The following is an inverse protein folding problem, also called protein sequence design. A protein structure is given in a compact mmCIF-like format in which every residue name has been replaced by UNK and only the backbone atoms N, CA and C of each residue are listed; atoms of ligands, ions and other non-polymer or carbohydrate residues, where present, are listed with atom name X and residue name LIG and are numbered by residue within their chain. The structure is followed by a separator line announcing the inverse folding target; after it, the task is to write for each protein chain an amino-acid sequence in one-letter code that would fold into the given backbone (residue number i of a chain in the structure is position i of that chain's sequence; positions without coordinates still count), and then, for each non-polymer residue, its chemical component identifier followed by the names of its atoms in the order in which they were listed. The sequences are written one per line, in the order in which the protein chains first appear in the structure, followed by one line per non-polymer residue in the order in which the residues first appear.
data_IF_720073668348
#
_entry.id   IF_720073668348
#
_cell.length_a   1.000
_cell.length_b   1.000
_cell.length_c   1.000
_cell.angle_alpha   90.00
_cell.angle_beta   90.00
_cell.angle_gamma   90.00
#
_symmetry.space_group_name_H-M   'P 1'
#
loop_
_entity.id
_entity.type
_entity.pdbx_description
1 polymer ?
#
# COMPACT_ATOMS: atom_id res chain seq x y z
N UNK A 1 15.82 13.52 39.32
CA UNK A 1 16.83 13.68 38.47
C UNK A 1 16.11 13.90 37.24
N UNK A 2 15.98 14.48 36.51
CA UNK A 2 15.47 15.12 35.36
C UNK A 2 17.08 14.34 33.83
N UNK A 3 16.59 13.75 33.16
CA UNK A 3 17.30 13.73 32.20
C UNK A 3 16.93 14.70 30.74
N UNK A 4 17.29 15.91 30.41
CA UNK A 4 16.83 16.97 29.22
C UNK A 4 17.56 16.24 28.14
N UNK A 5 16.81 15.50 26.95
CA UNK A 5 17.72 15.60 25.88
C UNK A 5 18.15 16.29 24.73
N UNK A 6 19.18 16.77 24.68
CA UNK A 6 19.72 17.96 23.83
C UNK A 6 19.53 17.48 22.48
N UNK A 7 18.79 18.09 21.90
CA UNK A 7 18.19 17.76 20.16
C UNK A 7 19.51 18.56 19.71
N UNK A 8 20.46 17.91 18.80
CA UNK A 8 21.81 18.16 18.64
C UNK A 8 21.49 19.30 17.42
N UNK A 9 22.02 20.73 17.18
CA UNK A 9 21.87 21.95 15.91
C UNK A 9 22.70 21.60 14.54
N UNK A 10 23.48 20.38 14.21
CA UNK A 10 24.24 20.06 13.94
C UNK A 10 23.32 19.92 12.01
N UNK A 11 22.02 19.07 12.26
CA UNK A 11 21.37 18.74 10.79
C UNK A 11 20.88 20.08 10.41
N UNK A 12 20.72 20.79 10.97
CA UNK A 12 19.82 22.00 10.44
C UNK A 12 20.82 23.49 9.07
N UNK A 13 21.98 22.91 9.67
CA UNK A 13 23.59 23.37 8.59
C UNK A 13 23.74 23.09 7.71
N UNK A 14 23.14 21.67 7.56
CA UNK A 14 23.78 20.76 6.22
C UNK A 14 22.20 20.94 4.82
N UNK A 15 21.49 21.57 5.61
CA UNK A 15 20.19 22.12 4.65
C UNK A 15 20.28 23.09 3.79
N UNK A 16 20.71 24.00 4.80
CA UNK A 16 20.84 25.64 4.26
C UNK A 16 21.81 25.98 3.21
N UNK A 17 23.43 25.51 3.21
CA UNK A 17 24.16 25.55 1.87
C UNK A 17 23.87 24.92 1.04
N UNK A 18 23.30 24.22 0.57
CA UNK A 18 22.75 23.31 -0.40
C UNK A 18 22.00 23.89 -1.95
N UNK A 19 21.53 25.36 -1.27
CA UNK A 19 20.48 26.03 -1.98
C UNK A 19 21.28 27.75 -2.60
N UNK A 20 22.70 27.83 -2.76
CA UNK A 20 23.37 28.77 -3.51
C UNK A 20 24.25 27.98 -4.34
N UNK A 21 24.24 27.84 -5.75
CA UNK A 21 25.26 27.40 -6.86
C UNK A 21 24.10 26.73 -8.30
N UNK A 22 23.82 26.90 -8.64
CA UNK A 22 24.20 27.25 -10.16
C UNK A 22 23.34 28.13 -11.20
N UNK A 23 23.25 28.63 -11.21
CA UNK A 23 22.21 29.36 -12.52
C UNK A 23 22.78 29.06 -14.15
N UNK A 24 21.73 28.29 -14.82
CA UNK A 24 22.04 28.57 -16.26
C UNK A 24 22.91 27.60 -16.66
N UNK A 25 22.33 26.66 -17.62
CA UNK A 25 22.57 25.90 -19.20
C UNK A 25 21.06 25.46 -19.26
N UNK A 26 20.18 26.40 -19.89
CA UNK A 26 19.30 25.66 -20.78
C UNK A 26 19.58 24.54 -21.21
N UNK A 27 18.88 23.25 -21.03
CA UNK A 27 18.78 22.02 -22.12
C UNK A 27 17.43 22.35 -22.17
N UNK A 28 16.62 22.13 -23.63
CA UNK A 28 15.60 21.51 -24.03
C UNK A 28 15.10 20.17 -24.07
N UNK A 29 14.35 20.09 -23.01
CA UNK A 29 13.89 18.48 -22.45
C UNK A 29 12.58 18.17 -24.07
N UNK A 30 13.42 17.36 -24.72
CA UNK A 30 12.57 17.33 -25.73
C UNK A 30 11.80 15.95 -24.80
N UNK A 31 10.68 16.29 -24.91
CA UNK A 31 9.32 15.03 -24.65
C UNK A 31 9.38 14.17 -26.01
N UNK A 32 9.69 12.98 -25.95
CA UNK A 32 9.20 12.08 -26.90
C UNK A 32 8.30 11.32 -26.48
N UNK A 33 6.96 10.90 -27.24
CA UNK A 33 6.08 10.36 -27.23
C UNK A 33 6.17 8.64 -27.78
N UNK A 34 6.57 7.59 -27.12
CA UNK A 34 6.53 6.34 -27.65
C UNK A 34 6.02 5.33 -26.85
N UNK A 35 4.49 5.30 -27.19
CA UNK A 35 3.42 4.38 -26.78
C UNK A 35 3.23 4.70 -25.65
N UNK A 36 2.45 5.70 -25.26
CA UNK A 36 1.75 6.45 -24.37
C UNK A 36 2.58 6.58 -22.60
N UNK A 37 4.01 6.16 -23.29
CA UNK A 37 4.97 5.93 -21.97
C UNK A 37 5.86 7.51 -22.05
N UNK A 38 5.71 8.41 -21.23
CA UNK A 38 6.53 10.10 -20.92
C UNK A 38 7.73 8.93 -20.65
N UNK A 39 8.35 9.20 -21.40
CA UNK A 39 10.39 8.85 -21.13
C UNK A 39 10.84 10.18 -20.35
N UNK A 40 11.04 10.72 -20.00
CA UNK A 40 12.37 12.13 -19.69
C UNK A 40 13.53 11.37 -19.50
N UNK A 41 14.34 11.98 -20.68
CA UNK A 41 15.67 11.72 -20.49
C UNK A 41 16.45 11.96 -19.06
N UNK A 42 16.82 10.71 -18.31
CA UNK A 42 17.11 10.96 -16.83
C UNK A 42 16.44 10.27 -16.07
N UNK A 43 15.84 9.43 -16.17
CA UNK A 43 15.23 8.06 -16.21
C UNK A 43 14.52 7.44 -15.03
N UNK A 44 13.62 8.89 -15.22
CA UNK A 44 12.01 8.23 -14.00
C UNK A 44 11.04 7.50 -14.85
N UNK A 45 10.66 6.80 -14.83
CA UNK A 45 9.56 5.67 -15.56
C UNK A 45 8.43 6.30 -14.45
N UNK A 46 7.82 7.32 -15.18
CA UNK A 46 6.94 8.03 -14.57
C UNK A 46 5.19 7.04 -14.87
N UNK A 47 4.33 6.55 -14.17
CA UNK A 47 3.05 6.28 -14.85
C UNK A 47 2.37 7.35 -15.37
N UNK A 48 1.24 6.89 -16.47
CA UNK A 48 0.75 7.77 -17.37
C UNK A 48 -0.22 8.66 -16.04
N UNK A 49 -0.76 9.54 -16.39
CA UNK A 49 -1.52 10.90 -15.25
C UNK A 49 -2.03 10.32 -14.94
N UNK A 50 -3.28 9.49 -15.78
CA UNK A 50 -4.41 8.10 -15.47
C UNK A 50 -4.41 6.59 -15.42
N UNK A 51 -3.27 6.34 -14.72
CA UNK A 51 -2.62 5.03 -14.04
C UNK A 51 -3.48 5.01 -13.14
N UNK A 52 -4.40 3.97 -12.93
CA UNK A 52 -4.72 3.64 -11.45
C UNK A 52 -4.44 2.21 -10.96
N UNK A 53 -4.14 2.13 -9.90
CA UNK A 53 -4.15 1.09 -8.95
C UNK A 53 -5.06 0.88 -7.95
N UNK A 54 -5.49 -0.79 -7.97
CA UNK A 54 -6.75 -0.88 -7.58
C UNK A 54 -6.10 -1.72 -6.31
N UNK A 55 -6.90 -1.65 -5.36
CA UNK A 55 -6.78 -2.63 -4.03
C UNK A 55 -7.69 -3.23 -4.01
N UNK A 56 -8.11 -4.31 -2.99
CA UNK A 56 -9.42 -5.05 -1.89
C UNK A 56 -9.22 -4.09 -0.69
N UNK A 57 -10.27 -3.63 0.19
CA UNK A 57 -10.39 -3.61 1.34
C UNK A 57 -10.57 -4.91 2.34
N UNK A 58 -9.31 -5.03 2.88
CA UNK A 58 -9.61 -6.52 4.14
C UNK A 58 -9.28 -6.09 5.44
N UNK A 59 -10.56 -6.26 5.78
CA UNK A 59 -10.45 -6.45 7.34
C UNK A 59 -9.89 -7.20 8.66
N UNK A 60 -8.79 -6.72 8.95
CA UNK A 60 -7.69 -8.15 9.72
C UNK A 60 -8.04 -8.11 11.30
N UNK A 61 -8.39 -8.76 12.46
CA UNK A 61 -7.89 -8.46 13.83
C UNK A 61 -6.71 -7.95 13.95
N UNK A 62 -6.25 -7.23 14.97
CA UNK A 62 -4.62 -7.19 15.30
C UNK A 62 -4.65 -5.89 16.27
N UNK A 63 -3.70 -6.46 17.03
CA UNK A 63 -2.96 -5.43 18.32
C UNK A 63 -2.10 -4.23 17.73
N UNK A 64 -2.24 -2.97 17.69
CA UNK A 64 -1.26 -1.77 17.57
C UNK A 64 -0.19 -2.28 18.55
N UNK A 65 1.25 -2.19 17.62
CA UNK A 65 2.62 -2.32 18.54
C UNK A 65 2.99 -1.26 18.40
N UNK A 66 4.07 -1.05 19.70
CA UNK A 66 4.40 0.45 20.18
C UNK A 66 5.19 0.79 18.75
N UNK A 67 5.87 2.15 18.80
CA UNK A 67 7.03 2.73 18.04
C UNK A 67 8.16 2.26 17.94
N UNK A 68 8.69 1.37 18.88
CA UNK A 68 10.02 0.48 19.48
C UNK A 68 9.86 -0.92 18.68
N UNK A 69 8.74 -1.59 18.66
CA UNK A 69 8.73 -2.36 17.96
C UNK A 69 8.40 -2.65 16.87
N UNK A 70 7.26 -1.60 16.36
CA UNK A 70 7.47 -0.94 14.83
C UNK A 70 9.09 -0.49 14.11
N UNK A 71 9.55 0.14 15.12
CA UNK A 71 11.09 0.33 14.33
C UNK A 71 12.36 -0.72 14.59
N UNK A 72 12.11 -1.82 15.08
CA UNK A 72 12.54 -3.02 14.78
C UNK A 72 11.89 -3.82 13.92
N UNK A 73 10.67 -3.97 13.59
CA UNK A 73 10.26 -4.32 12.29
C UNK A 73 10.64 -3.95 11.13
N UNK A 74 10.42 -2.80 10.79
CA UNK A 74 11.60 -1.78 10.05
C UNK A 74 12.93 -2.34 9.84
N UNK A 75 13.58 -2.11 10.74
CA UNK A 75 14.86 -3.01 10.52
C UNK A 75 15.22 -4.31 9.59
N UNK A 76 14.14 -4.91 10.18
CA UNK A 76 14.08 -6.37 9.85
C UNK A 76 13.64 -6.73 8.51
N UNK A 77 12.69 -5.82 8.36
CA UNK A 77 12.13 -5.31 6.79
C UNK A 77 13.03 -4.98 5.69
N UNK A 78 14.38 -4.13 6.57
CA UNK A 78 15.47 -3.46 5.53
C UNK A 78 16.14 -4.57 5.33
N UNK A 79 16.44 -5.59 6.08
CA UNK A 79 17.45 -6.73 6.07
C UNK A 79 17.24 -7.70 5.05
N UNK A 80 15.57 -7.88 4.87
CA UNK A 80 14.83 -9.16 4.00
C UNK A 80 14.29 -8.45 2.44
N UNK A 81 14.04 -7.16 2.55
CA UNK A 81 13.70 -6.03 1.70
C UNK A 81 14.49 -7.33 0.03
N UNK A 82 15.51 -7.10 -0.03
CA UNK A 82 16.16 -7.65 -1.22
C UNK A 82 16.04 -9.14 -1.47
N UNK A 83 16.01 -9.89 -1.13
CA UNK A 83 15.50 -11.30 -0.67
C UNK A 83 13.78 -11.25 -1.00
N UNK A 84 12.76 -10.58 -0.58
CA UNK A 84 11.34 -10.56 -0.81
C UNK A 84 11.45 -9.94 -2.02
N UNK A 85 12.19 -8.70 -2.54
CA UNK A 85 12.17 -8.39 -3.72
C UNK A 85 12.17 -9.63 -4.88
N UNK A 86 13.34 -10.45 -4.74
CA UNK A 86 13.48 -11.48 -5.62
C UNK A 86 12.42 -12.21 -5.69
N UNK A 87 11.79 -12.67 -4.70
CA UNK A 87 11.02 -13.79 -4.27
C UNK A 87 9.36 -13.03 -4.86
N UNK A 88 9.34 -11.50 -5.31
CA UNK A 88 8.03 -11.43 -6.00
C UNK A 88 8.71 -11.89 -7.38
N UNK A 89 9.46 -11.95 -7.69
CA UNK A 89 9.90 -12.34 -9.76
C UNK A 89 9.78 -14.13 -9.62
N UNK A 90 10.87 -14.50 -8.62
CA UNK A 90 11.03 -15.98 -8.50
C UNK A 90 10.65 -16.71 -7.28
N UNK A 91 10.43 -18.00 -7.22
CA UNK A 91 10.00 -18.61 -5.73
C UNK A 91 10.95 -19.27 -5.54
N UNK A 92 11.46 -19.42 -4.44
CA UNK A 92 12.65 -20.26 -3.88
C UNK A 92 13.58 -21.18 -4.61
N UNK A 93 12.67 -21.93 -5.31
CA UNK A 93 12.78 -23.12 -6.27
C UNK A 93 13.73 -22.57 -7.68
N UNK A 94 13.52 -21.55 -7.93
CA UNK A 94 14.28 -20.52 -9.03
C UNK A 94 12.68 -20.35 -10.28
N UNK A 95 11.66 -21.21 -9.83
CA UNK A 95 10.50 -21.64 -11.17
C UNK A 95 9.73 -19.63 -10.87
N UNK A 96 9.35 -19.33 -11.86
CA UNK A 96 8.42 -17.67 -12.10
C UNK A 96 6.94 -17.78 -10.85
N UNK A 97 7.48 -16.92 -9.85
CA UNK A 97 6.20 -16.77 -9.29
C UNK A 97 5.21 -15.46 -9.83
N UNK A 98 4.51 -16.31 -10.59
CA UNK A 98 3.33 -15.87 -11.33
C UNK A 98 2.59 -14.82 -11.02
N UNK A 99 2.31 -15.06 -9.93
CA UNK A 99 1.02 -14.17 -9.12
C UNK A 99 2.16 -12.54 -8.57
N UNK A 100 3.28 -12.89 -7.85
CA UNK A 100 4.11 -11.73 -7.67
C UNK A 100 4.32 -10.50 -9.34
N UNK A 101 4.97 -11.92 -10.23
CA UNK A 101 5.11 -10.73 -11.29
C UNK A 101 3.86 -10.51 -12.09
N UNK A 102 2.40 -10.76 -11.72
CA UNK A 102 1.24 -10.15 -12.00
C UNK A 102 0.69 -8.96 -11.16
N UNK A 103 1.49 -8.69 -9.89
CA UNK A 103 1.47 -7.67 -9.50
C UNK A 103 2.11 -6.85 -9.51
N UNK A 104 3.41 -6.83 -10.03
CA UNK A 104 4.28 -5.64 -10.33
C UNK A 104 3.64 -5.25 -11.88
N UNK A 105 3.37 -5.86 -12.66
CA UNK A 105 2.51 -5.59 -14.03
C UNK A 105 1.28 -4.91 -13.71
N UNK A 106 0.33 -4.80 -12.73
CA UNK A 106 -0.53 -4.17 -11.79
C UNK A 106 -0.22 -2.84 -11.19
N UNK A 107 1.24 -2.76 -10.98
CA UNK A 107 1.62 -1.66 -10.73
C UNK A 107 1.88 -0.78 -11.48
N UNK A 108 2.02 -1.29 -12.98
CA UNK A 108 2.68 -0.29 -13.97
C UNK A 108 3.96 -0.41 -14.02
N UNK A 109 4.63 -1.80 -13.79
CA UNK A 109 6.03 -2.05 -14.16
C UNK A 109 6.17 -2.96 -15.54
N UNK A 110 7.15 -2.40 -16.27
CA UNK A 110 7.10 -3.55 -17.37
C UNK A 110 8.31 -4.81 -17.88
N UNK A 111 8.39 -5.90 -18.18
CA UNK A 111 8.95 -7.08 -18.52
C UNK A 111 10.48 -6.53 -17.99
N UNK A 112 11.23 -5.27 -18.45
CA UNK A 112 12.69 -5.20 -17.96
C UNK A 112 12.93 -4.86 -16.51
N UNK A 113 11.64 -3.66 -15.95
CA UNK A 113 12.12 -3.56 -14.34
C UNK A 113 11.84 -4.50 -14.06
N UNK A 114 10.29 -5.72 -14.15
CA UNK A 114 10.01 -7.02 -13.58
C UNK A 114 11.56 -7.91 -13.33
N UNK A 115 12.02 -8.36 -14.33
CA UNK A 115 12.82 -9.35 -14.63
C UNK A 115 13.98 -8.62 -14.14
N UNK A 116 15.10 -7.70 -14.73
CA UNK A 116 16.19 -7.20 -14.51
C UNK A 116 16.17 -6.46 -13.03
N UNK A 117 15.49 -5.60 -12.71
CA UNK A 117 15.51 -4.48 -11.48
C UNK A 117 14.82 -5.53 -10.22
N UNK A 118 14.08 -6.07 -10.52
CA UNK A 118 13.35 -6.60 -9.33
C UNK A 118 13.77 -8.13 -8.90
N UNK A 119 13.29 -9.06 -9.86
CA UNK A 119 13.94 -10.34 -9.91
C UNK A 119 15.60 -10.58 -10.05
N UNK A 120 16.63 -9.91 -10.61
CA UNK A 120 17.70 -10.37 -10.39
C UNK A 120 18.62 -9.05 -9.18
N UNK A 121 18.30 -7.84 -9.59
CA UNK A 121 18.85 -7.03 -8.81
C UNK A 121 18.51 -6.99 -7.18
N UNK A 122 16.92 -7.21 -7.07
CA UNK A 122 16.13 -6.89 -5.95
C UNK A 122 16.06 -5.65 -5.59
N UNK A 123 15.45 -4.61 -6.48
CA UNK A 123 15.83 -3.59 -6.45
C UNK A 123 14.26 -2.97 -7.45
N UNK A 124 14.09 -1.69 -6.72
CA UNK A 124 12.80 -0.91 -7.86
C UNK A 124 13.61 -0.14 -8.66
N UNK A 125 12.80 0.05 -9.39
CA UNK A 125 13.09 0.84 -10.47
C UNK A 125 12.92 2.28 -10.16
N UNK A 126 13.64 3.36 -10.94
CA UNK A 126 13.56 4.93 -10.27
C UNK A 126 11.94 5.92 -10.48
N UNK A 127 11.64 6.27 -9.09
CA UNK A 127 9.95 6.80 -9.11
C UNK A 127 9.32 5.58 -8.61
N UNK A 128 9.44 4.70 -8.26
CA UNK A 128 8.92 3.81 -7.40
C UNK A 128 9.19 3.05 -6.00
N UNK A 129 7.86 2.58 -5.14
CA UNK A 129 8.86 2.88 -3.45
C UNK A 129 8.32 1.06 -3.69
N UNK A 130 8.39 0.43 -2.56
CA UNK A 130 7.66 -0.53 -2.02
C UNK A 130 6.87 -0.17 -1.02
N UNK A 131 4.79 -0.11 -1.58
CA UNK A 131 4.09 -0.23 -0.43
C UNK A 131 4.17 -1.10 0.71
N UNK A 132 4.83 -1.38 1.69
CA UNK A 132 4.67 -2.41 2.70
C UNK A 132 2.76 -2.26 2.94
N UNK A 133 2.55 -2.68 2.29
CA UNK A 133 0.73 -3.13 2.54
C UNK A 133 0.17 -3.21 3.74
N UNK A 134 0.87 -3.78 4.63
CA UNK A 134 0.64 -3.85 6.14
C UNK A 134 1.22 -2.55 6.84
N UNK A 135 0.42 -1.47 7.00
CA UNK A 135 0.81 -0.42 8.17
C UNK A 135 1.47 -0.84 9.71
N UNK A 136 1.48 -0.31 10.50
CA UNK A 136 2.94 -0.29 11.66
C UNK A 136 1.79 -1.52 12.41
N UNK A 137 0.76 -1.17 12.37
CA UNK A 137 -0.59 -1.97 13.05
C UNK A 137 -0.22 -3.64 12.86
N UNK A 138 -0.19 -3.80 12.03
CA UNK A 138 -0.32 -5.44 11.86
C UNK A 138 0.76 -6.42 12.57
N UNK A 139 1.50 -6.01 12.88
CA UNK A 139 2.71 -6.94 13.64
C UNK A 139 2.36 -7.06 14.83
N UNK A 140 1.30 -6.81 15.70
CA UNK A 140 0.98 -7.43 16.45
C UNK A 140 -0.79 -8.75 16.21
N UNK A 141 -0.94 -8.56 14.55
CA UNK A 141 -1.52 -10.14 14.51
C UNK A 141 -0.32 -11.26 14.37
N UNK A 142 0.44 -11.19 14.01
CA UNK A 142 1.65 -11.79 13.86
C UNK A 142 2.09 -12.37 15.17
N UNK A 143 1.83 -11.97 16.61
CA UNK A 143 2.15 -12.25 17.77
C UNK A 143 1.11 -13.73 18.25
N UNK A 144 0.01 -14.17 17.35
CA UNK A 144 -1.16 -14.88 18.09
C UNK A 144 -0.95 -15.73 16.61
N UNK A 145 0.09 -15.93 15.89
CA UNK A 145 0.12 -17.35 14.56
C UNK A 145 0.27 -16.99 13.32
N UNK A 146 -0.81 -17.43 12.44
CA UNK A 146 -0.31 -17.42 11.32
C UNK A 146 -1.62 -16.31 10.71
N UNK A 147 -1.86 -15.34 10.11
CA UNK A 147 -2.98 -14.51 10.05
C UNK A 147 -3.34 -14.32 8.34
N UNK A 148 -4.96 -14.31 8.49
CA UNK A 148 -5.66 -14.60 7.21
C UNK A 148 -5.68 -13.33 6.62
N UNK A 149 -5.37 -13.07 5.11
CA UNK A 149 -5.46 -12.02 4.53
C UNK A 149 -6.40 -12.37 3.17
N UNK A 150 -7.92 -11.93 3.33
CA UNK A 150 -9.00 -12.84 2.15
C UNK A 150 -8.56 -14.52 2.10
N UNK A 151 -8.41 -14.52 1.25
CA UNK A 151 -7.82 -16.02 0.93
C UNK A 151 -6.43 -16.53 1.56
N UNK A 152 -5.63 -15.70 1.35
CA UNK A 152 -4.00 -16.18 1.88
C UNK A 152 -4.30 -16.43 3.30
N UNK A 153 -3.35 -17.00 3.61
CA UNK A 153 -2.74 -17.96 5.11
C UNK A 153 -1.11 -16.71 5.30
N UNK A 154 -0.84 -15.91 5.53
CA UNK A 154 0.60 -15.60 5.88
C UNK A 154 1.11 -16.09 7.48
N UNK A 155 1.83 -16.29 7.41
CA UNK A 155 2.90 -17.07 8.85
C UNK A 155 3.91 -15.76 9.16
N UNK A 156 4.15 -14.86 8.10
CA UNK A 156 5.44 -13.71 8.58
C UNK A 156 4.63 -12.42 7.58
N UNK A 157 5.27 -11.53 8.21
CA UNK A 157 5.23 -10.07 8.11
C UNK A 157 5.80 -9.68 7.04
N UNK A 158 7.20 -10.76 6.79
CA UNK A 158 8.27 -10.68 5.81
C UNK A 158 8.11 -11.02 4.76
N UNK A 159 6.50 -11.70 4.21
CA UNK A 159 6.48 -12.25 3.02
C UNK A 159 6.51 -11.16 2.00
N UNK A 160 6.33 -11.40 0.80
CA UNK A 160 6.79 -10.84 -0.60
C UNK A 160 5.04 -10.33 -0.96
N UNK A 161 4.08 -10.88 -0.51
CA UNK A 161 3.00 -10.67 -0.51
C UNK A 161 2.46 -9.71 0.04
N UNK A 162 3.12 -9.24 1.05
CA UNK A 162 3.09 -8.40 2.21
C UNK A 162 3.44 -7.03 1.00
N UNK A 163 3.64 -6.85 -0.07
CA UNK A 163 4.48 -5.70 -0.48
C UNK A 163 3.53 -5.72 -1.78
N UNK A 164 3.95 -4.42 -2.47
CA UNK A 164 3.67 -3.91 -3.70
C UNK A 164 4.40 -2.94 -4.37
N UNK A 165 5.00 -2.97 -5.11
CA UNK A 165 5.38 -1.64 -6.34
C UNK A 165 4.88 -0.76 -6.35
N UNK A 166 4.94 0.37 -6.07
CA UNK A 166 4.07 1.46 -6.28
C UNK A 166 4.38 3.09 -6.80
N UNK A 167 3.81 3.65 -7.63
CA UNK A 167 4.77 5.01 -7.66
C UNK A 167 4.68 6.05 -6.67
N UNK A 168 6.05 6.31 -6.23
CA UNK A 168 6.36 6.96 -5.64
C UNK A 168 7.06 8.70 -6.39
N UNK A 169 6.19 9.31 -7.23
CA UNK A 169 6.94 11.02 -7.59
C UNK A 169 6.83 11.23 -7.11
N UNK A 170 7.32 12.52 -6.79
CA UNK A 170 7.61 13.77 -6.01
C UNK A 170 6.04 14.61 -6.73
N UNK A 171 4.68 14.50 -5.96
CA UNK A 171 3.49 15.15 -5.96
C UNK A 171 2.36 14.87 -6.99
N UNK A 172 3.05 14.85 -7.91
CA UNK A 172 2.34 14.72 -9.24
C UNK A 172 1.57 13.19 -9.35
N UNK A 173 2.36 12.08 -9.15
CA UNK A 173 1.88 10.73 -9.64
C UNK A 173 2.22 9.71 -7.99
N UNK A 174 2.52 9.95 -6.78
CA UNK A 174 2.64 9.64 -5.61
C UNK A 174 0.77 8.42 -5.28
N UNK A 175 1.09 7.91 -5.79
CA UNK A 175 -0.12 6.46 -5.55
C UNK A 175 0.75 5.92 -4.25
N UNK A 176 1.66 6.06 -4.06
CA UNK A 176 2.33 5.24 -2.73
C UNK A 176 1.73 5.80 -1.72
N UNK A 177 2.02 7.13 -1.73
CA UNK A 177 1.16 8.03 -0.32
C UNK A 177 0.25 8.23 -0.09
N UNK A 178 -0.94 8.20 -1.66
CA UNK A 178 -2.45 8.00 -1.18
C UNK A 178 -2.95 6.81 -0.87
N UNK A 179 -2.29 5.68 -0.56
CA UNK A 179 -2.78 4.40 -0.41
C UNK A 179 -2.48 4.62 1.10
N UNK A 180 -1.07 4.98 1.39
CA UNK A 180 -1.36 5.19 2.87
C UNK A 180 -2.37 6.40 4.05
N UNK A 181 -2.31 7.55 3.04
CA UNK A 181 -3.78 8.93 3.30
C UNK A 181 -5.23 8.08 3.34
N UNK A 182 -5.19 6.81 2.58
CA UNK A 182 -6.45 6.22 1.97
C UNK A 182 -6.37 5.22 3.38
N UNK A 183 -5.27 4.35 3.96
CA UNK A 183 -5.86 3.33 5.32
C UNK A 183 -5.58 4.00 6.58
N UNK A 184 -5.26 5.94 6.39
CA UNK A 184 -4.39 6.55 7.48
C UNK A 184 -6.63 7.02 7.63
N UNK A 185 -7.09 7.60 6.59
CA UNK A 185 -8.39 8.10 6.85
C UNK A 185 -10.04 6.85 7.31
N UNK A 186 -9.33 5.89 6.71
CA UNK A 186 -10.47 4.80 7.33
C UNK A 186 -10.39 4.27 8.89
N UNK A 187 -8.86 4.13 8.84
CA UNK A 187 -8.61 3.27 10.27
C UNK A 187 -8.48 4.09 11.09
N UNK A 188 -8.32 5.59 11.23
CA UNK A 188 -8.07 6.64 12.14
C UNK A 188 -6.53 6.75 12.11
N UNK A 189 -5.86 7.56 12.14
CA UNK A 189 -4.06 8.29 12.75
C UNK A 189 -3.85 7.15 13.64
N UNK A 190 -2.88 7.35 13.94
CA UNK A 190 -2.32 6.47 14.68
C UNK A 190 -1.77 7.25 15.98
N UNK A 191 -2.87 7.29 16.77
CA UNK A 191 -2.49 7.73 18.58
C UNK A 191 -1.35 6.53 19.19
N UNK A 192 -0.86 7.21 19.83
CA UNK A 192 0.34 6.32 20.39
C UNK A 192 0.03 6.21 21.60
N UNK A 193 -1.45 6.50 22.18
CA UNK A 193 -1.72 5.58 23.60
C UNK A 193 -2.57 4.26 23.17
N UNK A 194 -2.62 4.10 22.29
CA UNK A 194 -3.70 2.67 22.04
C UNK A 194 -2.62 1.74 21.67
N UNK A 195 -1.76 1.21 22.64
CA UNK A 195 -0.90 0.13 22.19
C UNK A 195 -1.29 -0.90 22.68
N UNK A 196 -1.68 -2.19 21.85
CA UNK A 196 -2.24 -3.37 23.02
C UNK A 196 -3.70 -3.48 22.54
N UNK A 197 -4.38 -1.96 22.14
CA UNK A 197 -6.04 -2.76 22.23
C UNK A 197 -6.16 -3.26 20.49
N UNK A 198 -6.91 -3.99 20.78
CA UNK A 198 -7.70 -5.44 19.68
C UNK A 198 -8.59 -4.41 18.77
N UNK A 199 -7.85 -4.58 17.31
CA UNK A 199 -9.03 -3.61 16.56
C UNK A 199 -8.95 -4.20 15.05
N UNK A 200 -10.20 -4.22 14.19
CA UNK A 200 -10.50 -4.21 13.28
C UNK A 200 -9.60 -3.16 12.63
N UNK A 201 -8.37 -3.50 12.00
CA UNK A 201 -7.63 -2.66 10.54
C UNK A 201 -8.17 -2.81 9.40
N UNK A 202 -8.72 -2.13 8.27
CA UNK A 202 -8.83 -2.27 6.80
C UNK A 202 -7.58 -2.20 6.35
N UNK A 203 -6.66 -2.71 5.39
CA UNK A 203 -6.16 -2.90 4.48
C UNK A 203 -6.26 -3.23 3.00
N UNK A 204 -5.33 -2.21 2.62
CA UNK A 204 -5.54 -2.15 1.01
C UNK A 204 -4.77 -3.23 0.61
N UNK A 205 -4.94 -4.12 -0.07
CA UNK A 205 -4.62 -5.50 -0.58
C UNK A 205 -4.75 -5.51 -2.47
N UNK A 206 -3.54 -6.02 -2.91
CA UNK A 206 -3.96 -5.80 -3.79
C UNK A 206 -4.27 -6.91 -4.65
N UNK A 207 -5.20 -7.20 -5.81
CA UNK A 207 -5.97 -7.75 -6.06
C UNK A 207 -5.47 -8.89 -6.73
N UNK A 208 -5.43 -10.59 -6.33
CA UNK A 208 -4.96 -11.08 -7.06
C UNK A 208 -4.70 -11.52 -8.65
N UNK A 209 -3.91 -11.76 -9.68
CA UNK A 209 -4.14 -11.94 -10.96
C UNK A 209 -5.32 -12.40 -11.28
N UNK A 210 -5.66 -13.33 -11.07
CA UNK A 210 -7.24 -13.61 -11.18
C UNK A 210 -8.53 -12.73 -10.98
N UNK A 211 -8.25 -12.08 -9.78
CA UNK A 211 -9.17 -10.83 -9.13
C UNK A 211 -9.32 -9.57 -10.13
N UNK A 212 -7.83 -9.27 -10.41
CA UNK A 212 -7.61 -8.08 -11.40
C UNK A 212 -7.77 -8.55 -13.20
N UNK A 213 -7.68 -9.80 -13.52
CA UNK A 213 -8.29 -10.01 -14.91
C UNK A 213 -10.05 -9.87 -14.69
N UNK A 214 -10.34 -9.95 -13.45
CA UNK A 214 -12.13 -10.28 -13.39
C UNK A 214 -12.24 -8.38 -13.28
N UNK A 215 -11.26 -7.45 -12.42
CA UNK A 215 -11.77 -6.62 -12.52
C UNK A 215 -12.01 -5.91 -13.62
N UNK A 216 -10.74 -6.26 -14.61
CA UNK A 216 -10.34 -5.47 -16.41
C UNK A 216 -11.46 -5.75 -17.01
N UNK A 217 -12.25 -6.82 -16.77
CA UNK A 217 -14.04 -7.29 -17.21
C UNK A 217 -15.23 -6.92 -16.66
N UNK A 218 -15.00 -7.07 -15.43
CA UNK A 218 -16.67 -6.73 -14.64
C UNK A 218 -15.49 -6.52 -13.50
N UNK A 219 -15.71 -5.47 -13.06
CA UNK A 219 -15.40 -4.67 -11.83
C UNK A 219 -16.42 -4.88 -10.50
N UNK A 220 -17.80 -5.12 -11.11
CA UNK A 220 -18.97 -5.86 -10.41
C UNK A 220 -19.07 -6.96 -10.04
N UNK A 221 -18.40 -7.81 -10.75
CA UNK A 221 -18.04 -9.17 -9.76
C UNK A 221 -17.17 -8.94 -8.73
N UNK A 222 -16.49 -8.47 -8.78
CA UNK A 222 -15.17 -8.76 -7.54
C UNK A 222 -15.93 -8.85 -6.01
N UNK A 223 -17.11 -8.34 -5.75
CA UNK A 223 -18.20 -8.30 -4.11
C UNK A 223 -17.20 -7.81 -3.62
N UNK A 224 -16.48 -7.02 -3.72
CA UNK A 224 -15.62 -6.62 -2.24
C UNK A 224 -15.61 -4.97 -2.19
N UNK A 225 -15.36 -4.48 -1.42
CA UNK A 225 -15.07 -2.69 -1.59
C UNK A 225 -13.69 -2.78 -1.96
N UNK A 226 -13.56 -1.50 -2.80
CA UNK A 226 -12.19 -1.53 -3.64
C UNK A 226 -12.05 -0.30 -3.23
N UNK A 227 -10.38 -0.05 -2.98
CA UNK A 227 -9.75 1.40 -3.23
C UNK A 227 -9.08 1.21 -4.62
N UNK A 228 -9.85 2.71 -5.50
CA UNK A 228 -8.95 2.59 -6.44
C UNK A 228 -8.38 4.14 -6.34
N UNK A 229 -6.75 4.30 -6.83
CA UNK A 229 -5.71 5.42 -6.47
C UNK A 229 -5.35 5.81 -7.77
N UNK A 230 -5.49 6.92 -7.76
CA UNK A 230 -4.87 7.46 -9.37
C UNK A 230 -3.54 8.53 -8.90
N UNK A 231 -3.22 9.10 -10.07
CA UNK A 231 -2.28 9.97 -9.18
C UNK A 231 -2.63 11.33 -8.84
N UNK A 232 -3.64 11.57 -8.92
CA UNK A 232 -4.40 13.07 -8.43
C UNK A 232 -5.42 12.76 -7.21
N UNK A 233 -6.03 11.67 -7.10
CA UNK A 233 -6.85 11.04 -6.27
C UNK A 233 -6.97 9.65 -5.43
N UNK A 234 -7.70 9.65 -4.50
CA UNK A 234 -8.26 8.15 -4.57
C UNK A 234 -9.57 8.06 -4.25
N UNK A 235 -10.78 6.97 -4.67
CA UNK A 235 -11.85 6.82 -3.90
C UNK A 235 -11.68 5.07 -3.75
N UNK A 236 -13.04 4.91 -2.94
CA UNK A 236 -13.21 3.71 -2.12
C UNK A 236 -14.47 3.19 -2.95
N UNK A 237 -14.83 2.43 -3.56
CA UNK A 237 -16.25 1.98 -4.68
C UNK A 237 -16.61 0.88 -3.44
N UNK A 238 -17.88 0.50 -3.29
CA UNK A 238 -18.14 -0.74 -2.68
C UNK A 238 -18.88 -1.50 -3.81
N UNK A 239 -18.54 -2.56 -4.39
CA UNK A 239 -19.01 -3.50 -5.48
C UNK A 239 -20.09 -4.31 -4.65
N UNK A 240 -20.48 -4.53 -3.76
CA UNK A 240 -21.70 -5.19 -3.15
C UNK A 240 -22.90 -4.51 -2.88
N UNK A 241 -22.74 -3.26 -3.24
CA UNK A 241 -24.29 -2.52 -3.26
C UNK A 241 -24.69 -2.57 -4.35
N UNK A 242 -23.96 -2.65 -5.39
CA UNK A 242 -24.29 -2.66 -7.07
C UNK A 242 -25.38 -3.76 -6.87
N UNK A 243 -25.34 -4.50 -6.60
CA UNK A 243 -26.57 -5.85 -7.05
C UNK A 243 -27.79 -5.45 -6.33
N UNK A 244 -28.09 -4.33 -5.57
CA UNK A 244 -29.20 -4.50 -4.48
C UNK A 244 -29.70 -3.10 -5.38
N UNK A 245 -30.95 -3.14 -5.91
CA UNK A 245 -31.64 -2.08 -6.92
C UNK A 245 -31.10 -1.08 -6.04
N UNK A 246 -31.05 0.38 -6.83
CA UNK A 246 -31.07 1.61 -7.01
C UNK A 246 -32.44 1.62 -6.62
N UNK A 247 -32.82 1.98 -5.15
CA UNK A 247 -34.20 3.03 -4.87
C UNK A 247 -33.51 4.21 -4.67
N UNK A 248 -33.47 5.62 -5.20
CA UNK A 248 -33.55 7.18 -4.77
C UNK A 248 -33.43 7.40 -3.85
N UNK A 249 -32.41 7.97 -3.20
CA UNK A 249 -32.20 9.38 -2.62
C UNK A 249 -31.44 10.24 -2.79
N UNK A 250 -32.42 11.35 -3.59
CA UNK A 250 -31.35 12.95 -3.39
C UNK A 250 -31.13 13.21 -1.92
N UNK A 251 -29.96 13.65 -1.65
CA UNK A 251 -29.85 15.16 -1.21
C UNK A 251 -29.47 14.03 0.80
N UNK A 252 -28.49 14.43 1.13
CA UNK A 252 -28.40 15.14 3.17
C UNK A 252 -26.73 15.09 3.36
N UNK A 253 -26.22 15.39 3.82
CA UNK A 253 -25.00 15.83 4.71
C UNK A 253 -24.92 14.85 5.69
N UNK A 254 -23.77 14.57 6.20
CA UNK A 254 -23.70 13.88 7.92
C UNK A 254 -24.73 12.74 8.84
N UNK A 255 -23.63 11.95 8.47
CA UNK A 255 -22.84 11.26 9.59
C UNK A 255 -22.00 10.13 9.69
N UNK A 256 -20.92 9.99 10.33
CA UNK A 256 -20.22 8.62 10.52
C UNK A 256 -21.34 8.01 11.74
N UNK A 257 -21.87 6.71 11.64
CA UNK A 257 -22.91 5.67 11.96
C UNK A 257 -21.29 4.61 12.96
N UNK A 258 -21.03 4.98 13.99
CA UNK A 258 -20.16 3.78 14.92
C UNK A 258 -21.83 2.91 15.62
N UNK A 259 -21.52 2.30 14.97
CA UNK A 259 -22.17 0.85 15.22
C UNK A 259 -22.38 0.94 16.80
N UNK A 260 -23.97 0.46 17.12
CA UNK A 260 -23.95 0.34 18.20
C UNK A 260 -23.80 -0.81 19.39
N UNK A 261 -23.70 -0.53 20.59
CA UNK A 261 -23.51 -1.45 21.66
C UNK A 261 -24.42 -2.93 21.00
N UNK A 262 -25.92 -2.64 20.62
CA UNK A 262 -26.75 -3.83 20.00
C UNK A 262 -26.40 -4.33 19.11
N UNK A 263 -25.69 -3.75 18.04
CA UNK A 263 -25.12 -4.36 16.75
C UNK A 263 -24.36 -5.49 17.16
N UNK A 264 -22.79 -5.11 18.08
CA UNK A 264 -21.81 -5.82 18.50
C UNK A 264 -22.91 -7.15 19.59
N UNK A 265 -23.45 -7.24 20.15
CA UNK A 265 -24.18 -8.14 21.11
C UNK A 265 -24.71 -9.30 20.01
N UNK A 266 -25.80 -8.93 18.62
CA UNK A 266 -26.07 -9.55 17.74
C UNK A 266 -25.07 -10.55 16.91
N UNK A 267 -23.86 -10.18 16.92
CA UNK A 267 -22.55 -10.55 15.97
C UNK A 267 -22.20 -11.90 17.26
N UNK A 268 -22.19 -11.48 18.28
CA UNK A 268 -21.86 -12.09 19.72
C UNK A 268 -22.50 -13.55 19.69
N UNK A 269 -24.08 -13.33 19.73
CA UNK A 269 -24.62 -14.23 20.27
C UNK A 269 -25.20 -15.09 18.80
N UNK A 270 -24.67 -14.68 17.77
CA UNK A 270 -24.51 -15.56 16.55
C UNK A 270 -23.67 -16.68 16.65
N UNK A 271 -22.22 -15.80 17.10
CA UNK A 271 -21.21 -17.13 17.44
C UNK A 271 -21.11 -17.87 18.42
N UNK A 272 -21.62 -17.65 19.70
CA UNK A 272 -22.02 -18.86 20.86
C UNK A 272 -23.27 -19.75 20.52
N UNK A 273 -23.74 -19.69 19.70
CA UNK A 273 -24.88 -20.86 18.85
C UNK A 273 -24.48 -21.92 18.34
N UNK A 274 -22.93 -22.19 18.10
CA UNK A 274 -22.80 -23.24 17.31
C UNK A 274 -21.60 -24.63 18.54
#
# INVERSE_FOLDING_TARGET
MKKEYEYSDSARKARSERKKGNKGKGNKHSISVHNGNIVSDGGKHLPPSDFEVVFKWVPVETARVSPGENHTIFREYNRQRERMLKETVYNPDGTENKEGIARLRQAGLNEEDIFEMVGKKGRLPNGYNYHHLFPRAMSGAFKEGPVRFGKDMLTSIHDWRCMMALPCAHNLCDIHKKVHDAMNERNGYVDQKEVGKKEIYYYAMPLTAEEYELYKTNPKALKEELLIVSGSSYRTIDQRENGAKSKTTKKGNKHSKTLDSADIAKIKAARDGR
#
